data_IF_701105348986
#
_entry.id   IF_701105348986
#
_cell.length_a   1.000
_cell.length_b   1.000
_cell.length_c   1.000
_cell.angle_alpha   90.00
_cell.angle_beta   90.00
_cell.angle_gamma   90.00
#
_symmetry.space_group_name_H-M   'P 1'
#
loop_
_entity.id
_entity.type
_entity.pdbx_description
1 polymer ?
#
# COMPACT_ATOMS: atom_id res chain seq x y z
N UNK A 1 -6.11 -17.54 4.58
CA UNK A 1 -6.45 -16.37 4.09
C UNK A 1 -4.84 -16.29 3.13
N UNK A 2 -4.56 -16.25 1.88
CA UNK A 2 -3.70 -15.81 1.30
C UNK A 2 -2.86 -14.19 1.79
N UNK A 3 -2.21 -14.31 1.91
CA UNK A 3 -1.68 -12.73 2.64
C UNK A 3 -0.31 -12.53 1.54
N UNK A 4 -0.51 -11.17 0.71
CA UNK A 4 0.87 -10.61 -0.01
C UNK A 4 1.31 -9.20 0.89
N UNK A 5 2.66 -8.87 1.24
CA UNK A 5 2.99 -8.07 1.70
C UNK A 5 3.70 -7.13 0.95
N UNK A 6 3.46 -6.05 0.33
CA UNK A 6 4.39 -4.86 -0.52
C UNK A 6 5.12 -4.53 0.56
N UNK A 7 6.36 -4.80 0.94
CA UNK A 7 7.39 -4.07 1.95
C UNK A 7 8.11 -3.33 0.79
N UNK A 8 7.49 -2.09 0.59
CA UNK A 8 7.78 -0.73 0.11
C UNK A 8 9.30 0.31 0.90
N UNK A 9 10.22 -0.01 0.92
CA UNK A 9 11.03 0.63 1.74
C UNK A 9 12.17 1.16 0.62
N UNK A 10 12.91 2.42 0.69
CA UNK A 10 14.25 2.07 -0.50
C UNK A 10 15.05 2.71 1.01
N UNK A 11 16.11 1.75 0.61
CA UNK A 11 17.70 2.60 1.65
C UNK A 11 18.39 4.03 1.09
N UNK A 12 18.64 4.92 2.52
CA UNK A 12 19.53 5.85 2.52
C UNK A 12 20.22 5.74 3.56
N UNK A 13 21.62 5.22 2.71
CA UNK A 13 22.78 5.13 3.59
C UNK A 13 23.08 5.92 4.61
N UNK A 14 23.22 5.54 6.13
CA UNK A 14 23.49 6.09 7.32
C UNK A 14 22.58 7.08 7.76
N UNK A 15 21.05 7.27 7.33
CA UNK A 15 20.06 8.07 7.94
C UNK A 15 18.83 6.96 7.79
N UNK A 16 18.28 6.42 6.32
CA UNK A 16 17.31 5.57 6.49
C UNK A 16 17.63 4.55 6.14
N UNK A 17 17.87 3.55 6.71
CA UNK A 17 18.22 1.51 6.27
C UNK A 17 17.17 0.92 6.17
N UNK A 18 15.68 1.07 6.52
CA UNK A 18 14.52 0.37 6.79
C UNK A 18 14.26 -0.79 7.81
N UNK A 19 15.23 -0.29 8.80
CA UNK A 19 15.77 -1.53 9.94
C UNK A 19 13.66 -1.66 10.47
N UNK A 20 13.38 -0.62 10.69
CA UNK A 20 12.30 -0.54 10.97
C UNK A 20 10.73 -1.46 10.08
N UNK A 21 10.85 -0.64 8.77
CA UNK A 21 9.93 -1.12 8.21
C UNK A 21 10.42 -2.95 7.82
N UNK A 22 11.52 -3.48 7.65
CA UNK A 22 11.73 -4.90 7.60
C UNK A 22 11.15 -5.57 8.77
N UNK A 23 11.61 -5.11 10.23
CA UNK A 23 10.98 -5.61 11.24
C UNK A 23 9.36 -5.71 11.51
N UNK A 24 9.05 -4.67 10.65
CA UNK A 24 7.35 -4.83 11.08
C UNK A 24 6.66 -5.44 10.03
N UNK A 25 7.37 -5.94 8.63
CA UNK A 25 6.74 -6.55 7.50
C UNK A 25 7.20 -8.41 8.41
N UNK A 26 8.20 -8.59 8.43
CA UNK A 26 8.54 -9.63 9.31
C UNK A 26 8.01 -10.37 10.67
N UNK A 27 7.59 -8.86 11.50
CA UNK A 27 6.57 -9.56 12.38
C UNK A 27 5.21 -9.94 12.14
N UNK A 28 4.71 -9.14 11.27
CA UNK A 28 3.43 -9.15 10.36
C UNK A 28 3.18 -10.50 10.03
N UNK A 29 4.14 -10.88 8.94
CA UNK A 29 4.46 -12.24 8.53
C UNK A 29 4.32 -13.51 9.45
N UNK A 30 5.42 -13.39 10.63
CA UNK A 30 5.54 -14.39 11.99
C UNK A 30 3.59 -14.56 12.66
N UNK A 31 3.02 -13.14 12.25
CA UNK A 31 2.18 -13.27 13.33
C UNK A 31 0.91 -13.99 12.36
N UNK A 32 0.89 -13.63 11.48
CA UNK A 32 -0.47 -14.19 10.21
C UNK A 32 -0.42 -15.91 10.14
N UNK A 33 1.48 -15.23 9.99
CA UNK A 33 1.78 -17.50 10.05
C UNK A 33 1.34 -18.51 10.99
N UNK A 34 1.29 -17.71 11.99
CA UNK A 34 0.97 -18.30 13.43
C UNK A 34 -0.28 -18.71 13.48
N UNK A 35 -0.97 -17.96 12.78
CA UNK A 35 -2.89 -18.13 12.71
C UNK A 35 -3.21 -19.07 11.43
N UNK A 36 -2.14 -19.38 10.88
CA UNK A 36 -2.45 -20.54 9.79
C UNK A 36 -2.57 -19.79 8.33
N UNK A 37 -2.20 -18.39 7.97
CA UNK A 37 -2.53 -17.65 6.98
C UNK A 37 -1.17 -17.85 5.99
N UNK A 38 -1.08 -18.47 4.60
CA UNK A 38 -0.09 -18.07 3.62
C UNK A 38 0.31 -16.71 3.47
N UNK A 39 1.45 -16.50 3.69
CA UNK A 39 2.07 -15.36 3.65
C UNK A 39 3.24 -15.25 2.77
N UNK A 40 3.29 -14.49 1.53
CA UNK A 40 4.28 -13.93 0.78
C UNK A 40 4.20 -12.49 0.95
N UNK A 41 6.27 -12.85 0.32
CA UNK A 41 6.60 -10.42 0.32
C UNK A 41 7.28 -10.82 -0.82
N UNK A 42 7.01 -9.22 -1.19
CA UNK A 42 7.92 -8.66 -2.24
C UNK A 42 8.72 -7.53 -1.64
N UNK A 43 10.24 -7.65 -1.41
CA UNK A 43 10.53 -6.47 -1.28
C UNK A 43 11.16 -5.80 -2.36
N UNK A 44 10.21 -4.91 -2.44
CA UNK A 44 9.96 -3.35 -3.99
C UNK A 44 12.05 -3.46 -4.24
N UNK A 45 12.53 -2.80 -2.78
CA UNK A 45 13.85 -2.41 -3.47
C UNK A 45 15.06 -3.04 -4.35
N UNK A 46 14.56 -4.05 -4.10
CA UNK A 46 15.36 -6.12 -4.71
C UNK A 46 14.16 -5.61 -6.43
N UNK A 47 15.04 -6.51 -6.78
CA UNK A 47 14.46 -6.52 -8.38
C UNK A 47 13.31 -7.83 -8.14
N UNK A 48 12.01 -7.54 -9.09
CA UNK A 48 11.05 -8.09 -9.07
C UNK A 48 10.64 -8.64 -10.68
N UNK A 49 10.01 -9.48 -10.64
CA UNK A 49 8.91 -10.18 -12.48
C UNK A 49 7.47 -9.28 -12.18
N UNK A 50 7.20 -8.30 -12.55
CA UNK A 50 5.92 -7.36 -13.16
C UNK A 50 4.96 -8.90 -13.12
N UNK A 51 5.05 -9.88 -13.89
CA UNK A 51 3.78 -10.83 -14.08
C UNK A 51 3.85 -11.61 -12.94
N UNK A 52 5.28 -12.01 -12.19
CA UNK A 52 5.00 -12.79 -11.01
C UNK A 52 4.36 -12.16 -9.99
N UNK A 53 4.36 -10.63 -9.95
CA UNK A 53 3.50 -9.67 -8.84
C UNK A 53 2.49 -9.70 -9.84
N UNK A 54 1.52 -9.99 -10.50
CA UNK A 54 0.20 -9.69 -11.08
C UNK A 54 -0.34 -11.06 -10.58
N UNK A 55 0.85 -12.12 -10.89
CA UNK A 55 -0.12 -13.63 -10.02
C UNK A 55 -0.25 -13.28 -8.48
N UNK A 56 0.88 -12.44 -7.98
CA UNK A 56 0.67 -12.52 -6.38
C UNK A 56 -0.58 -11.75 -5.87
N UNK A 57 -0.66 -10.94 -6.80
CA UNK A 57 -2.14 -9.71 -6.59
C UNK A 57 -3.30 -10.30 -7.23
N UNK A 58 -3.41 -11.73 -7.83
CA UNK A 58 -4.95 -12.66 -8.06
C UNK A 58 -4.65 -13.57 -7.03
N UNK A 59 -3.62 -14.05 -6.35
CA UNK A 59 -3.73 -15.23 -6.12
C UNK A 59 -4.16 -14.24 -4.25
N UNK A 60 -3.69 -13.68 -3.97
CA UNK A 60 -4.22 -12.95 -2.65
C UNK A 60 -5.27 -12.65 -2.28
N UNK A 61 -5.97 -13.03 -1.10
CA UNK A 61 -6.76 -12.39 -0.15
C UNK A 61 -7.24 -10.97 0.14
N UNK A 62 -5.55 -10.82 0.55
CA UNK A 62 -5.16 -9.28 1.71
C UNK A 62 -4.32 -9.18 0.78
N UNK A 63 -3.67 -7.60 0.18
CA UNK A 63 -2.56 -7.09 -0.29
C UNK A 63 -2.06 -6.21 0.99
N UNK A 64 -1.10 -6.17 1.88
CA UNK A 64 -0.67 -5.45 2.48
C UNK A 64 0.60 -4.01 2.13
N UNK A 65 0.22 -3.06 1.91
CA UNK A 65 1.30 -2.34 1.73
C UNK A 65 2.25 -1.65 3.13
N UNK A 66 3.38 -2.39 3.75
CA UNK A 66 4.18 -1.76 4.30
C UNK A 66 5.13 -0.72 4.20
N UNK A 67 5.27 0.05 4.32
CA UNK A 67 5.89 1.26 3.60
C UNK A 67 6.49 2.30 4.84
N UNK A 68 7.48 2.96 4.56
CA UNK A 68 7.68 4.38 5.71
C UNK A 68 7.03 5.53 4.51
N UNK A 69 6.66 7.05 5.05
CA UNK A 69 6.16 7.60 4.62
C UNK A 69 7.16 8.61 4.33
N UNK A 70 8.17 9.09 3.10
CA UNK A 70 8.71 10.21 2.87
C UNK A 70 8.21 11.10 2.01
N UNK A 71 8.22 12.30 2.43
CA UNK A 71 7.62 13.50 1.39
C UNK A 71 6.22 13.00 1.27
N UNK A 72 5.55 12.80 2.26
CA UNK A 72 3.84 12.92 2.60
C UNK A 72 3.60 11.12 1.39
N UNK A 73 4.32 10.53 0.83
CA UNK A 73 4.04 9.70 0.11
C UNK A 73 4.72 8.33 0.87
N UNK A 74 4.73 7.48 -0.17
CA UNK A 74 5.44 5.98 -0.03
C UNK A 74 6.72 6.38 -0.74
N UNK A 75 8.06 5.69 -0.89
CA UNK A 75 9.10 6.00 -1.32
C UNK A 75 8.88 5.75 -3.02
N UNK A 76 9.64 6.81 -3.60
CA UNK A 76 9.37 6.82 -5.64
C UNK A 76 9.67 5.26 -5.91
N UNK A 77 10.49 4.08 -4.98
CA UNK A 77 10.49 2.61 -5.74
C UNK A 77 8.97 2.34 -5.61
N UNK A 78 8.62 2.39 -4.59
CA UNK A 78 6.80 1.81 -4.51
C UNK A 78 6.23 2.59 -5.70
N UNK A 79 6.23 4.09 -6.62
CA UNK A 79 5.54 4.10 -7.29
C UNK A 79 5.88 3.35 -8.90
N UNK A 80 6.99 3.30 -8.82
CA UNK A 80 7.95 2.33 -9.90
C UNK A 80 7.15 0.97 -9.93
N UNK A 81 7.15 0.21 -8.97
CA UNK A 81 6.62 -0.93 -8.26
C UNK A 81 4.74 -0.99 -9.03
N UNK A 82 4.42 -0.33 -8.59
CA UNK A 82 2.64 0.12 -9.30
C UNK A 82 2.91 0.42 -10.52
N UNK A 83 3.58 0.83 -11.37
CA UNK A 83 3.43 1.52 -12.65
C UNK A 83 3.89 0.08 -13.51
N UNK A 84 5.06 -0.80 -13.12
CA UNK A 84 5.53 -1.96 -13.82
C UNK A 84 4.25 -2.97 -14.12
N UNK A 85 3.70 -2.97 -12.37
CA UNK A 85 3.23 -4.44 -12.20
C UNK A 85 1.65 -4.00 -12.72
N UNK A 86 0.81 -2.69 -12.73
CA UNK A 86 -0.62 -2.28 -12.63
C UNK A 86 -0.12 -2.43 -14.19
N UNK A 87 0.83 -1.91 -14.72
CA UNK A 87 0.99 -2.10 -16.25
C UNK A 87 0.88 -3.26 -17.30
N UNK A 88 1.60 -3.93 -16.15
CA UNK A 88 1.70 -5.28 -16.63
C UNK A 88 0.09 -6.57 -16.65
N UNK A 89 -0.62 -5.87 -15.72
CA UNK A 89 -1.92 -6.29 -15.21
C UNK A 89 -2.91 -6.12 -15.98
N UNK A 90 -2.74 -4.88 -16.52
CA UNK A 90 -3.62 -3.60 -17.49
C UNK A 90 -3.51 -4.56 -18.68
N UNK A 91 -1.95 -4.78 -19.41
CA UNK A 91 -1.55 -5.54 -20.98
C UNK A 91 -2.19 -6.66 -20.41
N UNK A 92 -2.01 -7.57 -19.82
CA UNK A 92 -2.44 -8.87 -19.65
C UNK A 92 -3.53 -9.29 -19.19
N UNK A 93 -4.60 -7.79 -19.01
CA UNK A 93 -5.83 -7.99 -18.55
C UNK A 93 -6.20 -8.88 -17.40
N UNK A 94 -5.26 -8.99 -16.88
CA UNK A 94 -5.62 -9.95 -15.84
C UNK A 94 -6.48 -9.20 -13.93
N UNK A 95 -5.41 -7.48 -14.04
CA UNK A 95 -5.98 -6.87 -12.83
C UNK A 95 -7.38 -5.47 -13.68
N UNK A 96 -7.69 -5.74 -14.66
CA UNK A 96 -8.57 -4.66 -14.87
C UNK A 96 -8.72 -5.10 -16.95
N UNK A 97 -9.95 -4.92 -17.00
CA UNK A 97 -9.74 -4.59 -18.78
C UNK A 97 -9.59 -2.86 -19.23
N UNK A 98 -10.74 -2.07 -18.52
CA UNK A 98 -10.57 -0.59 -18.65
C UNK A 98 -10.58 -0.43 -18.02
N UNK A 99 -11.04 1.24 -17.97
CA UNK A 99 -11.09 2.47 -16.51
C UNK A 99 -12.88 1.65 -16.51
N UNK A 100 -13.52 1.14 -17.26
CA UNK A 100 -14.67 0.78 -16.47
C UNK A 100 -16.42 1.44 -17.19
N UNK A 101 -15.95 2.51 -17.63
CA UNK A 101 -16.61 3.40 -18.83
C UNK A 101 -17.24 2.45 -19.93
N UNK A 102 -18.34 2.28 -20.71
CA UNK A 102 -18.40 2.12 -21.52
C UNK A 102 -19.56 3.15 -22.68
N UNK A 103 -19.42 2.92 -24.05
CA UNK A 103 -20.70 3.79 -24.98
C UNK A 103 -22.07 3.39 -25.14
N UNK A 104 -22.02 1.70 -24.19
CA UNK A 104 -23.25 0.88 -24.45
C UNK A 104 -23.78 0.97 -22.69
N UNK A 105 -23.29 1.56 -21.67
CA UNK A 105 -24.14 1.66 -20.57
C UNK A 105 -23.40 3.21 -20.14
N UNK A 106 -23.62 4.22 -20.24
CA UNK A 106 -22.89 5.84 -19.84
C UNK A 106 -23.38 5.53 -17.95
N UNK A 107 -24.01 4.90 -17.46
CA UNK A 107 -24.34 4.72 -16.01
C UNK A 107 -22.57 4.26 -15.41
N UNK A 108 -22.43 3.63 -15.75
CA UNK A 108 -20.63 3.14 -15.43
C UNK A 108 -19.94 3.88 -15.30
N UNK A 109 -19.76 4.24 -13.64
CA UNK A 109 -18.54 5.33 -13.50
C UNK A 109 -16.92 4.72 -13.94
N UNK A 110 -16.09 5.88 -14.32
CA UNK A 110 -14.50 5.69 -14.09
C UNK A 110 -13.84 4.89 -12.62
N UNK A 111 -13.20 4.02 -12.97
CA UNK A 111 -12.63 3.51 -11.61
C UNK A 111 -13.17 1.91 -11.69
N UNK A 112 -14.70 1.71 -12.16
CA UNK A 112 -14.98 0.27 -12.12
C UNK A 112 -14.93 -1.45 -13.05
N UNK A 113 -13.77 -0.50 -13.77
CA UNK A 113 -13.25 -1.81 -15.12
C UNK A 113 -12.13 -2.43 -13.97
N UNK A 114 -11.86 -2.62 -12.69
CA UNK A 114 -10.74 -3.61 -12.43
C UNK A 114 -11.20 -5.36 -12.22
N UNK A 115 -10.60 -6.09 -11.39
CA UNK A 115 -11.03 -7.72 -11.37
C UNK A 115 -11.15 -8.00 -9.90
N UNK A 116 -10.53 -7.06 -9.12
CA UNK A 116 -9.80 -7.47 -7.71
C UNK A 116 -10.94 -7.63 -6.68
N UNK A 117 -12.52 -7.53 -6.64
CA UNK A 117 -13.52 -7.57 -6.20
C UNK A 117 -13.68 -8.61 -5.16
N UNK A 118 -14.10 -8.07 -4.31
CA UNK A 118 -13.67 -9.22 -3.05
C UNK A 118 -12.47 -9.92 -2.50
N UNK A 119 -11.23 -9.28 -2.72
CA UNK A 119 -10.11 -8.75 -2.11
C UNK A 119 -9.83 -7.48 -1.38
N UNK A 120 -8.93 -7.60 -0.18
CA UNK A 120 -8.89 -6.47 0.61
C UNK A 120 -7.37 -5.93 0.41
N UNK A 121 -7.15 -4.37 0.41
CA UNK A 121 -5.99 -3.60 0.56
C UNK A 121 -5.75 -2.95 1.78
N UNK A 122 -4.90 -3.10 2.43
CA UNK A 122 -4.57 -2.34 3.46
C UNK A 122 -3.39 -1.82 3.54
N UNK A 123 -2.86 -0.26 4.60
CA UNK A 123 -1.93 0.13 4.25
C UNK A 123 -1.54 -0.25 5.97
N UNK A 124 -0.10 -0.39 6.39
CA UNK A 124 0.95 0.19 7.35
C UNK A 124 2.17 1.08 7.19
N UNK A 125 1.73 1.79 7.89
CA UNK A 125 3.16 3.03 7.10
C UNK A 125 3.39 3.63 8.57
N UNK A 126 4.54 3.83 8.44
CA UNK A 126 5.50 4.77 9.52
C UNK A 126 5.54 5.90 9.15
N UNK A 127 5.64 6.83 10.16
CA UNK A 127 5.25 8.42 9.96
C UNK A 127 6.23 9.65 10.69
N UNK A 128 7.08 10.07 10.54
CA UNK A 128 7.35 10.92 11.41
C UNK A 128 6.85 12.05 12.19
N UNK A 129 5.45 12.62 11.56
CA UNK A 129 4.64 13.31 11.92
C UNK A 129 3.94 12.50 13.22
N UNK A 130 3.90 13.03 14.19
CA UNK A 130 3.07 12.47 15.64
C UNK A 130 1.45 12.32 15.45
N UNK A 131 1.04 11.42 15.99
CA UNK A 131 -0.22 10.98 15.60
C UNK A 131 -1.82 12.47 15.74
N UNK A 132 -1.34 13.44 16.29
CA UNK A 132 -1.91 14.31 17.01
C UNK A 132 -1.98 15.17 15.57
N UNK A 133 -1.08 15.15 14.90
CA UNK A 133 -0.80 15.93 13.68
C UNK A 133 -2.46 15.61 12.78
N UNK A 134 -2.66 14.88 12.88
CA UNK A 134 -3.79 14.08 12.26
C UNK A 134 -5.21 14.36 12.22
N UNK A 135 -6.15 14.33 11.54
CA UNK A 135 -7.66 14.69 12.21
C UNK A 135 -7.98 15.82 13.12
N UNK A 136 -7.10 16.52 13.15
CA UNK A 136 -6.65 17.81 14.04
C UNK A 136 -6.85 19.32 12.80
N UNK A 137 -7.98 19.47 13.07
CA UNK A 137 -8.30 21.02 12.10
C UNK A 137 -7.47 22.08 12.77
N UNK A 138 -6.93 22.21 13.50
CA UNK A 138 -5.72 23.53 14.04
C UNK A 138 -4.18 23.01 13.87
N UNK A 139 -4.21 21.93 13.25
CA UNK A 139 -3.27 21.54 12.47
C UNK A 139 -2.85 22.45 11.29
N UNK A 140 -2.02 23.12 11.02
CA UNK A 140 -1.67 24.02 9.94
C UNK A 140 -0.73 23.20 8.18
N UNK A 141 -0.15 22.10 9.20
CA UNK A 141 0.14 21.26 7.43
C UNK A 141 -0.99 20.14 6.81
N UNK A 142 -2.00 19.24 7.61
CA UNK A 142 -2.74 18.64 7.09
C UNK A 142 -4.28 19.04 7.69
N UNK A 143 -4.24 20.26 8.37
CA UNK A 143 -5.73 20.90 8.35
C UNK A 143 -7.28 19.75 8.41
N UNK A 144 -6.66 19.19 9.43
CA UNK A 144 -8.04 18.04 9.62
C UNK A 144 -7.93 17.10 8.97
N UNK A 145 -6.92 17.20 7.78
CA UNK A 145 -6.76 15.90 7.35
C UNK A 145 -6.38 13.99 8.12
N UNK A 146 -7.27 13.15 7.49
CA UNK A 146 -6.60 11.56 8.15
C UNK A 146 -5.68 10.93 7.51
N UNK A 147 -5.41 10.10 8.01
CA UNK A 147 -3.87 9.30 7.08
C UNK A 147 -4.50 8.60 6.10
N UNK A 148 -5.41 8.61 6.01
CA UNK A 148 -6.66 7.72 4.54
C UNK A 148 -6.80 8.62 3.80
N UNK A 149 -7.20 9.83 4.02
CA UNK A 149 -6.52 11.45 3.07
C UNK A 149 -5.23 11.87 2.81
N UNK A 150 -4.46 11.81 3.07
CA UNK A 150 -3.13 11.74 2.41
C UNK A 150 -2.35 10.61 1.89
N UNK A 151 -3.09 9.54 2.37
CA UNK A 151 -3.03 8.05 1.23
C UNK A 151 -3.81 7.92 0.14
N UNK A 152 -4.69 8.59 0.19
CA UNK A 152 -5.41 8.52 -1.27
C UNK A 152 -5.12 8.19 -2.35
N UNK A 153 -3.78 9.10 -2.94
CA UNK A 153 -3.24 8.50 -4.36
C UNK A 153 -2.59 7.19 -3.82
N UNK A 154 -2.25 6.47 -2.88
CA UNK A 154 -1.65 5.18 -2.99
C UNK A 154 -3.00 4.23 -3.41
N UNK A 155 -3.91 4.44 -1.85
CA UNK A 155 -5.38 3.66 -2.31
C UNK A 155 -6.32 3.86 -3.43
N UNK A 156 -6.46 5.13 -4.33
CA UNK A 156 -6.65 5.13 -5.21
C UNK A 156 -6.59 3.73 -6.21
N UNK A 157 -5.24 3.52 -6.29
CA UNK A 157 -4.60 2.50 -7.66
C UNK A 157 -5.56 0.99 -7.47
N UNK A 158 -5.16 0.77 -6.05
CA UNK A 158 -5.88 -0.17 -5.77
C UNK A 158 -7.67 -0.33 -6.04
N UNK A 159 -8.39 0.68 -5.53
CA UNK A 159 -9.49 1.13 -5.98
C UNK A 159 -9.69 0.61 -6.97
N UNK A 160 -9.36 1.72 -7.87
CA UNK A 160 -8.92 1.78 -9.11
C UNK A 160 -9.19 -0.26 -10.31
N UNK A 161 -8.43 -0.83 -9.72
CA UNK A 161 -8.43 -2.04 -9.83
C UNK A 161 -9.26 -3.39 -8.72
N UNK A 162 -10.06 -2.64 -8.29
CA UNK A 162 -11.34 -3.20 -7.55
C UNK A 162 -11.01 -3.87 -6.10
N UNK A 163 -10.02 -3.01 -5.38
CA UNK A 163 -9.86 -3.78 -4.19
C UNK A 163 -11.09 -3.33 -3.19
N UNK A 164 -11.49 -3.42 -2.43
CA UNK A 164 -11.77 -2.79 -0.89
C UNK A 164 -10.47 -2.87 -0.64
N UNK A 165 -10.75 -0.98 0.22
CA UNK A 165 -9.30 -0.64 1.01
C UNK A 165 -9.92 -0.71 2.05
N UNK A 166 -9.40 -0.84 3.15
CA UNK A 166 -9.19 -0.96 4.54
C UNK A 166 -8.39 0.03 4.79
N UNK A 167 -9.20 0.55 6.70
CA UNK A 167 -8.66 1.55 6.89
C UNK A 167 -7.04 1.43 6.97
N UNK A 168 -6.44 2.74 6.66
CA UNK A 168 -4.67 2.13 7.12
C UNK A 168 -4.48 2.44 8.49
N UNK A 169 -3.35 1.61 8.75
CA UNK A 169 -2.60 1.44 10.17
C UNK A 169 -1.21 2.35 10.21
N UNK A 170 -1.25 3.89 10.98
CA UNK A 170 -0.22 4.80 11.45
C UNK A 170 0.97 4.02 12.45
N UNK A 171 1.88 3.95 12.51
CA UNK A 171 3.04 3.83 13.74
C UNK A 171 3.33 5.74 13.57
N UNK A 172 3.43 6.18 14.61
CA UNK A 172 3.68 7.80 14.68
C UNK A 172 5.32 8.28 15.24
N UNK A 173 5.78 9.15 14.87
CA UNK A 173 7.08 9.72 16.03
C UNK A 173 7.95 8.90 15.61
N UNK A 174 8.27 7.75 14.71
CA UNK A 174 9.60 7.70 14.39
C UNK A 174 10.76 7.57 15.12
N UNK A 175 11.06 9.13 14.82
CA UNK A 175 12.29 9.71 15.52
C UNK A 175 12.12 10.05 16.62
N UNK A 176 11.45 10.69 16.88
CA UNK A 176 11.19 10.89 18.38
C UNK A 176 11.65 12.09 18.84
N UNK A 177 11.15 12.90 19.50
CA UNK A 177 11.53 13.92 20.45
C UNK A 177 11.11 13.89 21.71
N UNK A 178 9.83 12.48 22.12
CA UNK A 178 9.49 12.02 23.16
C UNK A 178 10.11 10.62 23.26
N UNK A 179 10.93 10.46 24.89
CA UNK A 179 11.49 9.14 25.06
C UNK A 179 10.17 8.72 25.38
N UNK A 180 9.99 7.54 24.32
CA UNK A 180 8.69 6.36 24.67
C UNK A 180 9.66 5.38 25.64
N UNK A 181 9.06 5.51 26.85
CA UNK A 181 9.06 5.07 27.81
C UNK A 181 8.39 3.08 27.76
#
# INVERSE_FOLDING_TARGET
MRVHIVNAHLTYPNWSEGTLNHAMAEKAKAHLGARGHDVTETVVEESFDPEVEVRRHLDADLVVLQTSINWFGAPWIYKRYIDEVFNAGLKSKKLLDNDGRTRSDPTRQYGTGGHMQGKGFFIAATWNAPADAFDNPDNTLFEGRSVDDLLLNISSNYKFVGYTVLRSYGIYDIFGTTDVA
#
